data_IF_724326716609
#
_entry.id   IF_724326716609
#
_cell.length_a   1.000
_cell.length_b   1.000
_cell.length_c   1.000
_cell.angle_alpha   90.00
_cell.angle_beta   90.00
_cell.angle_gamma   90.00
#
_symmetry.space_group_name_H-M   'P 1'
#
loop_
_entity.id
_entity.type
_entity.pdbx_description
1 polymer ?
#
# COMPACT_ATOMS: atom_id res chain seq x y z
N UNK A 1 47.06 -103.80 -4.63
CA UNK A 1 46.06 -103.52 -5.61
C UNK A 1 44.68 -103.80 -4.76
N UNK A 2 43.77 -102.45 -5.07
CA UNK A 2 42.85 -102.10 -5.28
C UNK A 2 41.52 -102.98 -3.75
N UNK A 3 40.77 -101.64 -3.46
CA UNK A 3 39.33 -101.38 -3.02
C UNK A 3 39.21 -100.19 -3.54
N UNK A 4 38.07 -100.27 -4.36
CA UNK A 4 37.59 -98.73 -3.96
C UNK A 4 36.17 -98.31 -3.21
N UNK A 5 36.15 -97.09 -3.09
CA UNK A 5 35.04 -96.78 -2.59
C UNK A 5 34.79 -95.28 -3.44
N UNK A 6 33.45 -95.20 -3.95
CA UNK A 6 33.33 -94.13 -4.42
C UNK A 6 32.12 -93.35 -3.43
N UNK A 7 32.35 -92.07 -3.02
CA UNK A 7 31.28 -91.37 -2.92
C UNK A 7 30.98 -89.95 -3.12
N UNK A 8 29.59 -89.94 -3.32
CA UNK A 8 28.64 -88.98 -4.41
C UNK A 8 28.34 -87.82 -2.95
N UNK A 9 28.72 -87.22 -4.01
CA UNK A 9 27.71 -85.57 -3.82
C UNK A 9 27.54 -85.17 -2.36
N UNK A 10 27.74 -83.81 -2.11
CA UNK A 10 26.87 -82.53 -1.69
C UNK A 10 27.50 -81.09 -2.36
N UNK A 11 26.50 -80.54 -2.99
CA UNK A 11 26.76 -79.34 -3.82
C UNK A 11 25.89 -78.93 -2.22
N UNK A 12 26.43 -78.10 -1.62
CA UNK A 12 26.39 -77.16 -0.36
C UNK A 12 26.22 -75.73 -1.11
N UNK A 13 25.04 -75.37 -1.90
CA UNK A 13 24.91 -74.34 -2.33
C UNK A 13 25.10 -73.17 -1.26
N UNK A 14 26.17 -72.37 -1.31
CA UNK A 14 26.11 -71.21 -0.51
C UNK A 14 25.81 -70.34 -1.56
N UNK A 15 24.73 -70.13 -1.40
CA UNK A 15 23.82 -69.00 -1.66
C UNK A 15 23.80 -67.44 -0.55
N UNK A 16 24.57 -66.89 -0.72
CA UNK A 16 25.04 -66.13 0.12
C UNK A 16 23.68 -65.07 -0.26
N UNK A 17 22.85 -64.79 1.05
CA UNK A 17 21.88 -64.85 1.37
C UNK A 17 21.49 -63.20 0.38
N UNK A 18 20.95 -63.14 -0.65
CA UNK A 18 19.97 -62.19 -1.20
C UNK A 18 18.50 -62.14 -0.09
N UNK A 19 18.52 -61.29 1.09
CA UNK A 19 17.86 -61.02 1.75
C UNK A 19 16.51 -60.58 0.99
N UNK A 20 15.44 -61.67 0.95
CA UNK A 20 14.31 -61.14 0.01
C UNK A 20 13.52 -60.43 0.57
N UNK A 21 12.69 -59.48 0.41
CA UNK A 21 11.95 -58.68 1.41
C UNK A 21 10.30 -59.50 1.60
N UNK A 22 10.69 -59.96 2.41
CA UNK A 22 9.21 -60.91 3.20
C UNK A 22 8.00 -60.06 3.23
N UNK A 23 6.75 -60.23 2.94
CA UNK A 23 5.78 -59.72 3.67
C UNK A 23 5.57 -60.11 5.32
N UNK A 24 5.78 -60.93 5.55
CA UNK A 24 6.00 -60.87 7.20
C UNK A 24 7.03 -60.57 7.41
N UNK A 25 7.82 -59.27 7.01
CA UNK A 25 8.58 -58.64 7.44
C UNK A 25 10.32 -59.46 7.58
N UNK A 26 10.93 -58.55 7.87
CA UNK A 26 12.68 -59.00 7.97
C UNK A 26 13.54 -59.00 9.25
N UNK A 27 14.35 -60.20 9.67
CA UNK A 27 15.02 -59.62 10.59
C UNK A 27 16.42 -59.59 10.67
N UNK A 28 16.95 -58.18 11.62
CA UNK A 28 18.78 -58.40 11.69
C UNK A 28 19.16 -57.86 10.23
N UNK A 29 18.46 -56.55 9.68
CA UNK A 29 18.52 -55.83 8.74
C UNK A 29 19.83 -55.18 8.92
N UNK A 30 20.43 -54.37 7.45
CA UNK A 30 21.44 -53.54 7.40
C UNK A 30 21.18 -52.34 6.90
N UNK A 31 20.72 -51.07 6.92
CA UNK A 31 20.42 -50.24 6.10
C UNK A 31 20.56 -49.82 5.29
N UNK A 32 22.51 -50.08 5.12
CA UNK A 32 23.03 -49.81 3.67
C UNK A 32 23.00 -50.79 2.75
N UNK A 33 22.63 -52.03 3.03
CA UNK A 33 22.58 -52.88 2.13
C UNK A 33 21.18 -53.65 2.12
N UNK A 34 20.44 -53.85 2.58
CA UNK A 34 19.24 -54.13 3.02
C UNK A 34 17.86 -52.65 2.73
N UNK A 35 17.58 -52.86 1.60
CA UNK A 35 16.29 -51.62 1.07
C UNK A 35 15.23 -52.46 0.44
N UNK A 36 14.20 -51.36 0.42
CA UNK A 36 12.85 -51.85 -0.30
C UNK A 36 12.92 -50.69 -1.58
N UNK A 37 13.91 -51.21 -2.86
CA UNK A 37 14.01 -50.09 -3.85
C UNK A 37 14.66 -50.66 -4.94
N UNK A 38 15.05 -50.16 -5.93
CA UNK A 38 16.25 -50.55 -6.60
C UNK A 38 17.58 -49.84 -6.32
N UNK A 39 18.67 -50.90 -7.18
CA UNK A 39 20.41 -50.75 -6.96
C UNK A 39 20.92 -50.53 -8.59
N UNK A 40 19.63 -49.70 -9.35
CA UNK A 40 19.75 -49.28 -10.77
C UNK A 40 18.81 -48.05 -10.72
N UNK A 41 19.36 -47.42 -11.67
CA UNK A 41 18.70 -46.14 -12.28
C UNK A 41 16.92 -46.24 -12.73
N UNK A 42 16.25 -47.06 -12.12
CA UNK A 42 14.65 -47.59 -12.18
C UNK A 42 13.78 -46.79 -11.38
N UNK A 43 12.58 -46.69 -11.42
CA UNK A 43 11.59 -46.41 -10.74
C UNK A 43 11.06 -47.53 -9.96
N UNK A 44 11.08 -46.81 -7.99
CA UNK A 44 10.19 -48.03 -7.55
C UNK A 44 8.40 -47.72 -7.50
N UNK A 45 8.17 -48.95 -8.56
CA UNK A 45 6.49 -49.10 -8.89
C UNK A 45 5.64 -49.64 -8.25
N UNK A 46 5.01 -48.89 -7.77
CA UNK A 46 3.81 -49.79 -6.96
C UNK A 46 2.26 -50.02 -7.56
N UNK A 47 2.23 -51.16 -7.85
CA UNK A 47 0.91 -51.36 -8.78
C UNK A 47 -0.16 -52.01 -7.38
N UNK A 48 -1.89 -52.02 -8.42
CA UNK A 48 -2.73 -52.57 -8.06
C UNK A 48 -3.43 -53.30 -8.79
N UNK A 49 -3.77 -54.53 -9.23
CA UNK A 49 -4.21 -55.13 -10.31
C UNK A 49 -3.28 -55.03 -11.67
N UNK A 50 -2.07 -55.11 -11.68
CA UNK A 50 -1.21 -54.56 -12.53
C UNK A 50 -0.78 -53.30 -13.15
N UNK A 51 -1.90 -52.42 -12.84
CA UNK A 51 -1.90 -51.19 -12.81
C UNK A 51 -1.23 -50.15 -12.05
N UNK A 52 0.10 -49.02 -12.52
CA UNK A 52 1.06 -48.42 -11.82
C UNK A 52 -0.38 -47.78 -10.82
N UNK A 53 0.16 -47.15 -9.77
CA UNK A 53 -0.69 -45.92 -9.09
C UNK A 53 0.20 -45.42 -8.39
N UNK A 54 1.79 -45.85 -8.49
CA UNK A 54 2.35 -44.99 -7.64
C UNK A 54 3.99 -45.27 -7.54
N UNK A 55 4.66 -44.48 -7.94
CA UNK A 55 6.17 -44.62 -8.76
C UNK A 55 7.09 -43.21 -7.77
N UNK A 56 8.21 -44.05 -7.00
CA UNK A 56 9.50 -43.15 -6.66
C UNK A 56 10.53 -43.21 -7.67
N UNK A 57 10.72 -41.92 -8.54
CA UNK A 57 11.65 -41.71 -9.56
C UNK A 57 13.42 -41.98 -9.06
N UNK A 58 13.61 -42.16 -9.95
CA UNK A 58 15.28 -41.94 -9.66
C UNK A 58 15.70 -40.71 -8.98
N UNK A 59 14.74 -39.68 -9.58
CA UNK A 59 15.24 -38.15 -9.21
C UNK A 59 14.56 -37.92 -7.97
N UNK A 60 13.86 -38.82 -6.84
CA UNK A 60 13.41 -38.05 -5.91
C UNK A 60 11.94 -37.60 -6.00
N UNK A 61 11.47 -37.90 -7.20
CA UNK A 61 9.99 -37.51 -7.24
C UNK A 61 9.14 -38.82 -6.99
N UNK A 62 7.69 -38.08 -6.19
CA UNK A 62 6.86 -39.24 -5.52
C UNK A 62 5.45 -39.11 -6.38
N UNK A 63 5.39 -39.88 -7.74
CA UNK A 63 4.23 -39.67 -8.52
C UNK A 63 3.32 -40.71 -8.66
N UNK A 64 1.91 -40.20 -8.46
CA UNK A 64 0.92 -40.69 -8.18
C UNK A 64 -0.44 -40.70 -9.73
N UNK A 65 -0.94 -42.17 -9.39
CA UNK A 65 -1.55 -42.18 -11.34
C UNK A 65 -3.18 -42.77 -10.69
N UNK A 66 -3.90 -41.96 -11.41
CA UNK A 66 -5.36 -42.03 -10.94
C UNK A 66 -5.81 -41.75 -12.10
N UNK A 67 -5.88 -40.92 -13.09
CA UNK A 67 -7.10 -40.31 -14.07
C UNK A 67 -7.42 -41.50 -15.22
N UNK A 68 -8.32 -42.27 -14.88
CA UNK A 68 -8.72 -43.07 -16.10
C UNK A 68 -10.17 -42.66 -16.50
N UNK A 69 -10.92 -42.18 -16.13
CA UNK A 69 -12.56 -41.77 -16.71
C UNK A 69 -12.05 -39.85 -17.17
N UNK A 70 -12.38 -39.98 -18.37
CA UNK A 70 -12.70 -38.81 -18.95
C UNK A 70 -13.61 -37.88 -18.41
N UNK A 71 -13.40 -36.51 -18.24
CA UNK A 71 -15.01 -36.09 -17.19
C UNK A 71 -14.20 -36.21 -15.80
N UNK A 72 -13.16 -36.60 -15.12
CA UNK A 72 -12.59 -36.95 -13.67
C UNK A 72 -12.23 -35.21 -13.20
N UNK A 73 -13.04 -34.69 -12.53
CA UNK A 73 -12.36 -33.61 -12.25
C UNK A 73 -11.88 -33.67 -10.62
N UNK A 74 -10.48 -33.36 -10.73
CA UNK A 74 -9.68 -33.26 -9.55
C UNK A 74 -10.55 -32.56 -7.91
N UNK A 75 -11.34 -33.77 -7.27
CA UNK A 75 -11.36 -33.21 -5.88
C UNK A 75 -10.76 -33.24 -4.65
N UNK A 76 -9.26 -33.54 -5.06
CA UNK A 76 -8.55 -34.03 -4.02
C UNK A 76 -7.37 -33.37 -4.17
N UNK A 77 -6.67 -33.30 -2.56
CA UNK A 77 -5.14 -32.62 -2.37
C UNK A 77 -4.29 -33.68 -3.38
N UNK A 78 -2.97 -32.67 -3.76
CA UNK A 78 -1.79 -32.88 -4.14
C UNK A 78 -0.23 -32.56 -3.48
N UNK A 79 0.02 -33.11 -2.82
CA UNK A 79 0.99 -32.84 -1.84
C UNK A 79 2.51 -33.66 -2.49
N UNK A 80 3.35 -33.13 -2.49
CA UNK A 80 5.10 -33.68 -2.85
C UNK A 80 5.82 -33.12 -1.75
N UNK A 81 6.62 -33.70 -0.96
CA UNK A 81 7.57 -33.56 0.02
C UNK A 81 6.79 -32.24 1.49
N UNK A 82 5.46 -32.39 1.46
CA UNK A 82 4.80 -31.62 2.65
C UNK A 82 3.37 -31.86 2.81
N UNK A 83 2.61 -30.78 3.69
CA UNK A 83 1.04 -31.58 3.98
C UNK A 83 0.58 -32.39 4.52
N UNK A 84 -0.73 -32.32 5.46
CA UNK A 84 -1.38 -33.22 6.28
C UNK A 84 -2.67 -33.70 5.43
N UNK A 85 -2.55 -34.85 5.22
CA UNK A 85 -3.60 -35.60 4.71
C UNK A 85 -4.69 -35.61 5.76
N UNK A 86 -4.90 -34.92 6.54
CA UNK A 86 -6.23 -34.97 7.52
C UNK A 86 -7.38 -34.30 6.60
N UNK A 87 -8.70 -35.21 6.98
CA UNK A 87 -9.73 -35.38 5.29
C UNK A 87 -10.89 -34.16 5.43
N UNK A 88 -10.80 -33.26 5.80
CA UNK A 88 -11.72 -32.36 5.46
C UNK A 88 -11.60 -31.32 4.41
N UNK A 89 -10.35 -30.67 4.55
CA UNK A 89 -9.69 -29.67 3.10
C UNK A 89 -9.63 -30.22 1.78
N UNK A 90 -10.26 -30.23 0.93
CA UNK A 90 -9.48 -30.77 -0.59
C UNK A 90 -9.34 -29.80 -1.40
N UNK A 91 -8.88 -30.33 -2.68
CA UNK A 91 -8.39 -29.12 -3.51
C UNK A 91 -6.94 -28.36 -3.22
N UNK A 92 -6.19 -28.54 -2.16
CA UNK A 92 -5.03 -28.24 -1.61
C UNK A 92 -3.77 -28.98 -2.83
N UNK A 93 -2.90 -27.75 -3.22
CA UNK A 93 -1.78 -27.84 -4.18
C UNK A 93 -0.48 -27.57 -3.08
N UNK A 94 0.04 -28.52 -2.57
CA UNK A 94 1.35 -28.58 -2.23
C UNK A 94 2.91 -29.19 -2.52
N UNK A 95 3.79 -28.21 -2.68
CA UNK A 95 4.86 -28.78 -3.51
C UNK A 95 5.81 -27.82 -2.02
N UNK A 96 6.85 -28.65 -0.86
CA UNK A 96 7.66 -27.80 -0.25
C UNK A 96 8.03 -28.79 0.89
N UNK A 97 9.12 -29.08 1.58
CA UNK A 97 9.35 -29.40 2.96
C UNK A 97 8.60 -28.60 3.94
N UNK A 98 8.26 -29.01 5.05
CA UNK A 98 7.43 -28.44 6.11
C UNK A 98 5.92 -27.94 5.38
N UNK A 99 5.41 -27.68 4.41
CA UNK A 99 4.80 -26.56 3.88
C UNK A 99 2.93 -27.54 4.17
N UNK A 100 2.37 -26.46 4.75
CA UNK A 100 0.54 -27.38 5.22
C UNK A 100 0.54 -28.23 6.21
N UNK A 101 1.58 -28.10 7.09
CA UNK A 101 2.00 -29.43 7.72
C UNK A 101 0.48 -29.48 9.02
N UNK A 102 0.01 -28.39 9.56
CA UNK A 102 -0.77 -27.92 10.15
C UNK A 102 -2.45 -27.44 10.09
N UNK A 103 -2.51 -28.00 8.44
CA UNK A 103 -3.78 -27.81 7.95
C UNK A 103 -5.04 -28.86 8.76
N UNK A 104 -5.91 -28.72 8.93
CA UNK A 104 -6.80 -29.54 9.54
C UNK A 104 -8.13 -29.59 8.72
N UNK A 105 -8.92 -28.12 8.24
CA UNK A 105 -9.87 -28.19 7.28
C UNK A 105 -10.02 -27.08 6.12
N UNK A 106 -8.50 -26.69 6.16
CA UNK A 106 -8.68 -25.56 4.83
C UNK A 106 -8.56 -26.17 3.35
N UNK A 107 -9.24 -25.62 2.58
CA UNK A 107 -9.76 -26.35 1.16
C UNK A 107 -9.21 -25.30 0.53
N UNK A 108 -8.42 -25.54 -0.90
CA UNK A 108 -8.35 -24.62 -2.39
C UNK A 108 -6.86 -23.73 -2.14
N UNK A 109 -6.19 -24.13 -1.22
CA UNK A 109 -4.57 -23.81 -0.84
C UNK A 109 -3.88 -23.99 -1.62
N UNK A 110 -2.87 -23.14 -2.20
CA UNK A 110 -1.47 -23.33 -3.17
C UNK A 110 -0.45 -22.82 -1.79
N UNK A 111 0.29 -24.11 -1.68
CA UNK A 111 1.48 -23.65 -1.06
C UNK A 111 2.85 -24.34 -1.69
N UNK A 112 3.79 -23.55 -2.55
CA UNK A 112 4.94 -23.73 -2.84
C UNK A 112 6.57 -22.96 -2.14
N UNK A 113 6.91 -23.90 -1.24
CA UNK A 113 8.13 -23.45 -0.52
C UNK A 113 8.28 -24.14 0.63
N UNK A 114 9.48 -24.30 1.15
CA UNK A 114 9.76 -24.49 2.62
C UNK A 114 9.11 -23.89 3.55
N UNK A 115 7.97 -24.50 4.31
CA UNK A 115 7.50 -24.34 5.89
C UNK A 115 6.16 -22.87 4.96
N UNK A 116 6.08 -23.31 3.50
CA UNK A 116 4.38 -22.30 3.20
C UNK A 116 3.17 -22.23 3.81
N UNK A 117 2.57 -21.91 4.32
CA UNK A 117 1.61 -22.28 4.97
C UNK A 117 1.55 -23.63 6.29
N UNK A 118 2.83 -23.18 6.99
CA UNK A 118 3.26 -24.22 7.99
C UNK A 118 2.08 -24.15 9.27
N UNK A 119 1.58 -23.12 9.55
CA UNK A 119 0.79 -23.35 11.04
C UNK A 119 -0.62 -22.80 10.77
N UNK A 120 -1.27 -22.56 9.57
CA UNK A 120 -2.69 -22.57 9.21
C UNK A 120 -3.20 -23.36 9.59
N UNK A 121 -4.97 -23.51 9.88
CA UNK A 121 -5.67 -24.75 10.67
C UNK A 121 -6.60 -24.89 9.67
N UNK A 122 -7.32 -23.39 9.75
CA UNK A 122 -8.68 -23.62 9.24
C UNK A 122 -8.77 -22.47 7.16
N UNK A 123 -7.78 -22.41 7.15
CA UNK A 123 -7.68 -21.20 6.00
C UNK A 123 -7.80 -21.88 5.03
N UNK A 124 -8.82 -21.07 4.08
CA UNK A 124 -8.86 -21.91 2.54
C UNK A 124 -8.99 -20.80 1.25
N UNK A 125 -8.37 -20.76 0.46
CA UNK A 125 -8.43 -20.32 -0.58
C UNK A 125 -6.77 -19.16 -0.81
N UNK A 126 -6.05 -19.47 -0.25
CA UNK A 126 -4.79 -18.83 0.18
C UNK A 126 -3.39 -19.47 -0.76
N UNK A 127 -2.96 -18.52 -1.90
CA UNK A 127 -1.42 -19.21 -2.66
C UNK A 127 -0.54 -18.05 -1.90
N UNK A 128 0.55 -18.82 -1.27
CA UNK A 128 1.66 -18.91 -0.79
C UNK A 128 2.80 -19.39 -1.52
N UNK A 129 3.65 -19.06 -2.20
CA UNK A 129 4.90 -18.99 -2.89
C UNK A 129 5.83 -18.42 -2.66
N UNK A 130 6.58 -19.69 -1.86
CA UNK A 130 8.62 -18.60 -1.50
C UNK A 130 8.66 -19.60 -0.09
N UNK A 131 9.82 -19.63 0.76
CA UNK A 131 10.50 -20.28 1.55
C UNK A 131 9.87 -18.93 2.81
N UNK A 132 8.85 -19.69 4.07
CA UNK A 132 8.12 -19.44 4.69
C UNK A 132 7.12 -18.21 4.87
N UNK A 133 6.91 -17.94 3.11
CA UNK A 133 5.43 -17.31 2.86
C UNK A 133 4.14 -18.12 3.52
N UNK A 134 3.04 -16.94 4.07
CA UNK A 134 2.38 -17.08 4.84
C UNK A 134 2.41 -18.28 5.98
N UNK A 135 3.82 -18.08 6.98
CA UNK A 135 3.96 -19.39 7.47
C UNK A 135 3.39 -19.40 9.09
N UNK A 136 3.31 -18.51 9.62
CA UNK A 136 2.81 -18.28 11.24
C UNK A 136 0.80 -17.68 10.97
N UNK A 137 0.76 -17.92 9.88
CA UNK A 137 -0.88 -17.43 9.87
C UNK A 137 -1.18 -19.19 9.99
N UNK A 138 -2.53 -18.79 11.41
CA UNK A 138 -3.61 -19.69 11.88
C UNK A 138 -4.41 -19.69 11.43
N UNK A 139 -5.25 -18.50 10.69
CA UNK A 139 -6.54 -18.38 10.61
C UNK A 139 -6.41 -17.59 9.57
N UNK A 140 -7.22 -17.37 8.29
CA UNK A 140 -7.19 -16.19 7.25
C UNK A 140 -7.45 -17.04 6.22
N UNK A 141 -8.59 -16.42 5.06
CA UNK A 141 -9.02 -17.27 4.18
C UNK A 141 -8.47 -15.94 2.63
N UNK A 142 -8.50 -16.66 1.46
CA UNK A 142 -8.37 -15.41 0.20
C UNK A 142 -7.16 -14.77 0.05
N UNK A 143 -5.85 -14.93 0.72
CA UNK A 143 -4.68 -13.92 0.79
C UNK A 143 -3.74 -14.51 -0.50
N UNK A 144 -3.05 -14.18 -0.82
CA UNK A 144 -2.41 -14.03 -2.04
C UNK A 144 -0.87 -13.73 -1.48
N UNK A 145 0.18 -14.62 -1.23
CA UNK A 145 1.30 -14.10 -0.51
C UNK A 145 2.86 -14.93 -1.64
N UNK A 146 3.36 -14.23 -2.07
CA UNK A 146 4.50 -14.56 -2.88
C UNK A 146 5.33 -13.28 -3.30
N UNK A 147 6.64 -14.48 -2.44
CA UNK A 147 8.04 -14.27 -1.85
C UNK A 147 8.63 -14.84 -0.90
N UNK A 148 9.73 -14.62 -0.83
CA UNK A 148 10.05 -15.59 0.94
C UNK A 148 9.91 -14.26 2.59
N UNK A 149 9.32 -14.94 2.84
CA UNK A 149 8.90 -14.56 4.17
C UNK A 149 7.52 -13.06 3.75
N UNK A 150 6.89 -13.50 2.39
CA UNK A 150 5.86 -12.96 2.04
C UNK A 150 4.45 -13.11 3.15
N UNK A 151 4.15 -12.27 3.73
CA UNK A 151 2.94 -12.70 5.01
C UNK A 151 3.79 -13.74 5.88
N UNK A 152 4.74 -13.14 6.52
CA UNK A 152 5.33 -14.39 7.66
C UNK A 152 4.47 -13.29 8.70
N UNK A 153 3.71 -14.01 9.42
CA UNK A 153 3.63 -13.01 11.16
C UNK A 153 2.04 -13.98 11.56
N UNK A 154 1.81 -13.74 12.68
CA UNK A 154 0.73 -14.34 13.56
C UNK A 154 -0.03 -13.29 13.34
N UNK A 155 -1.86 -13.94 13.75
CA UNK A 155 -2.90 -13.36 13.44
C UNK A 155 -4.11 -13.92 12.67
N UNK A 156 -5.06 -12.72 12.54
CA UNK A 156 -5.97 -13.28 11.13
C UNK A 156 -5.67 -11.79 10.09
N UNK A 157 -5.83 -13.19 8.93
CA UNK A 157 -5.52 -11.97 7.46
C UNK A 157 -6.47 -12.66 6.56
N UNK A 158 -7.42 -11.78 6.47
CA UNK A 158 -8.33 -11.90 4.94
C UNK A 158 -7.95 -10.59 3.87
N UNK A 159 -8.10 -11.66 2.64
CA UNK A 159 -8.60 -10.93 1.30
C UNK A 159 -7.17 -10.04 1.25
N UNK A 160 -5.77 -10.67 1.59
CA UNK A 160 -4.68 -9.72 1.06
C UNK A 160 -3.98 -10.34 -0.09
N UNK A 161 -3.25 -9.07 -0.74
CA UNK A 161 -2.48 -8.93 -1.59
C UNK A 161 -0.65 -8.81 -1.30
N UNK A 162 0.08 -9.77 -1.17
CA UNK A 162 1.64 -9.22 -0.86
C UNK A 162 2.48 -10.05 -1.74
N UNK A 163 3.26 -9.39 -2.37
CA UNK A 163 4.14 -9.45 -3.32
C UNK A 163 5.19 -9.13 -3.45
N UNK A 164 6.67 -9.95 -2.68
CA UNK A 164 8.11 -9.72 -2.57
C UNK A 164 8.24 -10.40 -1.17
N UNK A 165 10.00 -9.74 -1.11
CA UNK A 165 10.28 -9.82 -0.15
C UNK A 165 9.44 -9.55 1.48
N UNK A 166 9.70 -10.51 2.13
CA UNK A 166 8.62 -9.75 3.46
C UNK A 166 7.80 -8.57 3.20
N UNK A 167 7.27 -8.85 2.21
CA UNK A 167 6.15 -7.98 1.84
C UNK A 167 5.03 -8.19 2.84
N UNK A 168 4.37 -7.05 3.77
CA UNK A 168 3.57 -7.77 4.81
C UNK A 168 3.71 -8.68 6.33
N UNK A 169 5.21 -8.64 6.13
CA UNK A 169 6.01 -9.85 6.92
C UNK A 169 5.82 -9.84 8.30
N UNK A 170 5.13 -9.07 9.02
CA UNK A 170 4.05 -8.73 10.42
C UNK A 170 5.06 -9.25 11.32
N UNK A 171 6.22 -8.36 11.91
CA UNK A 171 7.28 -8.69 12.50
C UNK A 171 6.28 -7.66 13.84
N UNK A 172 6.44 -8.84 15.20
CA UNK A 172 6.37 -8.72 16.52
C UNK A 172 4.91 -8.67 16.39
N UNK A 173 4.13 -9.41 15.39
CA UNK A 173 2.66 -9.76 16.04
C UNK A 173 2.19 -10.13 16.99
N UNK A 174 1.07 -10.34 17.18
CA UNK A 174 0.06 -11.52 18.01
C UNK A 174 -1.25 -11.87 17.01
N UNK A 175 -1.59 -13.36 17.93
CA UNK A 175 -3.03 -13.66 17.76
C UNK A 175 -4.16 -12.55 17.53
N UNK A 176 -4.49 -11.56 18.21
CA UNK A 176 -5.41 -10.58 18.37
C UNK A 176 -5.53 -9.71 16.67
N UNK A 177 -4.40 -9.06 16.41
CA UNK A 177 -3.77 -8.44 15.21
C UNK A 177 -4.65 -8.68 13.80
N UNK A 178 -5.44 -7.92 13.37
CA UNK A 178 -6.28 -8.36 11.87
C UNK A 178 -5.97 -6.94 11.20
N UNK A 179 -5.46 -7.99 9.95
CA UNK A 179 -5.21 -7.17 8.65
C UNK A 179 -6.39 -7.85 7.44
N UNK A 180 -7.00 -6.89 6.79
CA UNK A 180 -7.76 -7.76 5.90
C UNK A 180 -7.89 -6.32 4.46
N UNK A 181 -7.77 -7.13 3.29
CA UNK A 181 -8.11 -5.74 2.10
C UNK A 181 -6.91 -5.16 1.97
N UNK A 182 -6.05 -5.62 2.25
CA UNK A 182 -4.28 -4.92 1.76
C UNK A 182 -3.84 -5.35 0.14
N UNK A 183 -3.55 -4.05 0.07
CA UNK A 183 -2.58 -4.75 -1.40
C UNK A 183 -1.06 -4.30 -1.15
N UNK A 184 0.18 -5.09 -1.14
CA UNK A 184 1.20 -5.03 -0.50
C UNK A 184 2.77 -5.44 -1.94
N UNK A 185 2.64 -4.32 -2.89
CA UNK A 185 3.63 -4.75 -3.81
C UNK A 185 5.34 -4.21 -3.70
N UNK A 186 6.12 -5.22 -3.34
CA UNK A 186 7.92 -4.79 -3.32
C UNK A 186 7.97 -5.51 -1.92
N UNK A 187 9.29 -5.09 -1.59
CA UNK A 187 10.38 -5.91 -0.91
C UNK A 187 9.89 -4.66 0.33
N UNK A 188 9.75 -5.51 1.58
CA UNK A 188 9.75 -4.80 2.78
C UNK A 188 8.29 -3.64 3.04
N UNK A 189 7.25 -4.01 2.15
CA UNK A 189 6.22 -3.05 2.28
C UNK A 189 5.23 -3.80 3.40
N UNK A 190 4.48 -2.32 4.02
CA UNK A 190 3.64 -3.08 5.16
C UNK A 190 4.12 -3.73 6.38
N UNK A 191 5.62 -4.11 6.56
CA UNK A 191 6.02 -4.55 7.00
C UNK A 191 5.34 -5.10 8.17
N UNK A 192 5.49 -3.87 9.30
CA UNK A 192 5.42 -3.53 10.61
C UNK A 192 3.46 -3.74 10.66
N UNK A 193 2.67 -4.01 9.63
CA UNK A 193 1.37 -3.50 9.50
C UNK A 193 0.89 -4.58 10.87
N UNK A 194 0.15 -4.13 11.85
CA UNK A 194 -0.44 -4.93 12.80
C UNK A 194 -1.96 -4.89 13.14
N UNK A 195 -2.54 -3.69 12.72
CA UNK A 195 -4.34 -3.62 12.72
C UNK A 195 -4.62 -2.80 11.25
N UNK A 196 -5.25 -3.17 10.29
CA UNK A 196 -5.03 -2.09 9.11
C UNK A 196 -5.95 -2.81 7.79
N UNK A 197 -6.88 -2.27 7.44
CA UNK A 197 -7.56 -2.66 5.97
C UNK A 197 -7.67 -1.35 5.35
N UNK A 198 -7.72 -1.66 4.18
CA UNK A 198 -8.39 -1.40 2.44
C UNK A 198 -6.85 -0.46 2.50
N UNK A 199 -5.33 -0.63 2.52
CA UNK A 199 -4.36 -0.13 2.19
C UNK A 199 -3.52 -0.41 1.11
N UNK A 200 -3.21 0.21 0.02
CA UNK A 200 -2.48 0.10 -1.07
C UNK A 200 -1.09 0.43 -0.82
N UNK A 201 -0.33 -0.38 -0.76
CA UNK A 201 1.18 -0.08 -1.00
C UNK A 201 2.25 -0.33 -1.49
N UNK A 202 2.78 0.29 -2.68
CA UNK A 202 3.05 -0.33 -3.96
C UNK A 202 5.10 0.25 -4.09
N UNK A 203 6.34 -0.37 -3.82
CA UNK A 203 7.63 0.23 -3.89
C UNK A 203 8.30 -0.55 -2.53
N UNK A 204 9.84 -0.26 -2.71
CA UNK A 204 10.60 -0.51 -1.81
C UNK A 204 10.03 -0.10 -0.46
N UNK A 205 9.68 -0.56 1.07
CA UNK A 205 9.68 0.13 1.91
C UNK A 205 8.66 1.21 2.34
N UNK A 206 7.22 1.05 0.96
CA UNK A 206 6.32 1.62 1.35
C UNK A 206 5.47 1.19 2.52
N UNK A 207 4.82 2.22 3.10
CA UNK A 207 4.53 2.03 4.81
C UNK A 207 4.84 1.08 5.45
N UNK A 208 6.61 0.97 5.44
CA UNK A 208 6.99 -0.33 6.51
C UNK A 208 6.56 0.00 8.20
N UNK A 209 6.66 1.41 8.56
CA UNK A 209 6.46 1.04 9.78
C UNK A 209 5.29 1.66 10.52
N UNK A 210 4.02 1.04 9.80
CA UNK A 210 2.81 1.99 10.22
C UNK A 210 2.13 0.47 11.19
N UNK A 211 1.56 0.54 12.34
CA UNK A 211 1.43 -0.47 13.12
C UNK A 211 -0.31 -0.30 13.15
N UNK A 212 -0.75 0.64 12.92
CA UNK A 212 -2.41 0.85 12.81
C UNK A 212 -2.93 1.99 11.97
N UNK A 213 -3.38 1.35 11.03
CA UNK A 213 -4.18 2.76 9.89
C UNK A 213 -4.97 1.59 8.82
N UNK A 214 -5.40 2.59 8.26
CA UNK A 214 -6.74 2.16 6.82
C UNK A 214 -7.01 3.52 6.21
N UNK A 215 -7.02 2.53 4.69
CA UNK A 215 -7.39 3.28 3.46
C UNK A 215 -6.63 3.95 3.21
N UNK A 216 -5.07 3.81 3.48
CA UNK A 216 -4.07 4.75 2.94
C UNK A 216 -3.19 3.87 1.58
N UNK A 217 -3.05 5.16 1.19
CA UNK A 217 -2.59 4.76 -0.73
C UNK A 217 -0.93 5.13 -0.37
N UNK A 218 0.32 4.62 -1.01
CA UNK A 218 1.81 4.76 -0.87
C UNK A 218 2.12 4.07 -1.94
N UNK A 219 2.58 5.13 -2.99
CA UNK A 219 3.15 4.50 -3.90
C UNK A 219 4.59 5.02 -4.51
N UNK A 220 5.74 4.29 -4.51
CA UNK A 220 7.04 4.44 -4.70
C UNK A 220 8.04 4.09 -3.38
N UNK A 221 9.21 4.20 -3.73
CA UNK A 221 10.28 3.78 -2.63
C UNK A 221 10.45 4.75 -1.25
N UNK A 222 9.97 3.89 -0.32
CA UNK A 222 10.23 4.64 0.91
C UNK A 222 9.00 5.69 0.79
N UNK A 223 7.64 5.45 0.34
CA UNK A 223 6.57 6.52 0.66
C UNK A 223 6.19 5.86 1.79
N UNK A 224 5.49 6.72 2.02
CA UNK A 224 4.98 6.33 3.57
C UNK A 224 5.87 5.78 4.94
N UNK A 225 7.01 5.64 4.67
CA UNK A 225 7.91 5.16 5.23
C UNK A 225 7.90 5.18 6.68
N UNK A 226 7.74 6.65 7.74
CA UNK A 226 7.34 6.99 8.73
C UNK A 226 6.06 6.92 9.76
N UNK A 227 5.07 7.13 8.32
CA UNK A 227 3.83 6.47 9.09
C UNK A 227 3.92 5.16 9.78
N UNK A 228 3.35 5.65 11.46
CA UNK A 228 3.35 4.75 12.25
C UNK A 228 1.72 4.42 12.67
N UNK A 229 1.14 5.42 12.29
CA UNK A 229 -0.55 5.26 12.43
C UNK A 229 -0.75 6.53 11.55
N UNK A 230 -2.32 6.07 11.46
CA UNK A 230 -3.06 7.17 10.23
C UNK A 230 -4.01 6.69 9.20
N UNK A 231 -4.99 7.34 8.93
CA UNK A 231 -5.90 7.05 7.99
C UNK A 231 -6.27 8.30 6.67
N UNK A 232 -6.21 7.14 5.61
CA UNK A 232 -6.58 8.07 4.49
C UNK A 232 -5.77 8.97 3.63
N UNK A 233 -4.53 8.70 3.98
CA UNK A 233 -3.18 9.55 3.28
C UNK A 233 -2.79 9.03 1.91
N UNK A 234 -2.32 9.68 1.06
CA UNK A 234 -2.33 9.47 -0.55
C UNK A 234 -1.14 10.06 -0.98
N UNK A 235 -0.17 8.62 -0.69
CA UNK A 235 1.68 9.44 -0.50
C UNK A 235 2.22 8.84 -1.93
N UNK A 236 2.51 9.47 -2.61
CA UNK A 236 2.94 8.98 -4.62
C UNK A 236 3.97 10.01 -4.42
N UNK A 237 5.46 9.24 -4.66
CA UNK A 237 6.59 9.88 -5.24
C UNK A 237 7.81 8.79 -4.18
N UNK A 238 8.90 9.33 -4.55
CA UNK A 238 10.40 8.52 -3.73
C UNK A 238 10.34 8.87 -2.88
N UNK A 239 10.71 9.17 -1.59
CA UNK A 239 10.99 9.23 0.05
C UNK A 239 9.66 10.28 0.32
N UNK A 240 8.82 10.19 -0.25
CA UNK A 240 7.63 11.19 0.07
C UNK A 240 6.36 10.40 1.72
N UNK A 241 6.53 11.48 2.52
CA UNK A 241 5.87 11.20 3.82
C UNK A 241 4.48 12.12 4.23
N UNK A 242 3.58 11.73 4.98
CA UNK A 242 3.18 12.69 5.40
C UNK A 242 3.89 13.80 6.47
N UNK A 243 3.16 14.59 6.87
CA UNK A 243 3.23 15.36 7.82
C UNK A 243 4.04 14.75 9.09
N UNK A 244 3.31 14.21 9.75
CA UNK A 244 3.42 13.65 10.79
C UNK A 244 3.71 11.92 11.00
N UNK A 245 4.14 10.87 11.85
CA UNK A 245 3.95 9.79 11.71
C UNK A 245 2.64 9.38 12.03
N UNK A 246 1.33 9.90 12.47
CA UNK A 246 0.46 10.09 12.56
C UNK A 246 -0.65 10.73 12.26
N UNK A 247 -0.18 11.39 10.91
CA UNK A 247 -1.89 12.47 10.04
C UNK A 247 -2.77 11.79 9.45
N UNK A 248 -3.78 11.98 8.99
CA UNK A 248 -4.92 11.75 8.81
C UNK A 248 -5.18 12.65 7.31
N UNK A 249 -6.15 11.90 5.93
CA UNK A 249 -6.38 12.37 4.97
C UNK A 249 -5.36 13.63 4.46
N UNK A 250 -4.07 13.35 4.72
CA UNK A 250 -2.88 13.83 3.92
C UNK A 250 -2.74 13.10 2.66
N UNK A 251 -2.84 14.22 1.54
CA UNK A 251 -2.26 13.82 -0.02
C UNK A 251 -0.77 14.61 0.09
N UNK A 252 0.44 13.88 -0.77
CA UNK A 252 1.26 14.14 -0.80
C UNK A 252 1.23 13.69 -2.09
N UNK A 253 1.94 14.14 -3.46
CA UNK A 253 2.36 13.87 -4.50
C UNK A 253 3.61 14.54 -4.93
N UNK A 254 4.65 13.65 -4.86
CA UNK A 254 6.41 14.15 -4.82
C UNK A 254 6.51 15.30 -4.27
N UNK A 255 5.93 15.81 -2.92
CA UNK A 255 6.02 17.41 -2.51
C UNK A 255 5.78 18.21 -3.61
N UNK A 256 4.95 17.98 -4.54
CA UNK A 256 4.29 18.73 -5.56
C UNK A 256 2.94 19.39 -5.72
N UNK A 257 2.27 18.69 -5.15
CA UNK A 257 0.71 19.07 -4.86
C UNK A 257 0.82 17.52 -3.37
N UNK A 258 0.40 19.23 -2.63
CA UNK A 258 0.26 18.67 -1.11
C UNK A 258 -0.99 18.71 -0.67
N UNK A 259 -1.79 18.22 0.08
CA UNK A 259 -3.09 18.61 0.72
C UNK A 259 -3.25 17.84 1.85
N UNK A 260 -4.36 19.13 2.74
CA UNK A 260 -4.45 18.90 4.44
C UNK A 260 -5.98 19.31 4.56
N UNK A 261 -7.09 19.00 5.31
CA UNK A 261 -8.21 19.73 5.97
C UNK A 261 -8.77 20.45 4.76
N UNK A 262 -9.09 19.93 3.72
CA UNK A 262 -9.61 20.49 2.54
C UNK A 262 -8.79 21.32 1.66
N UNK A 263 -7.91 21.47 1.67
CA UNK A 263 -6.95 22.71 1.21
C UNK A 263 -5.52 21.81 -0.07
N UNK A 264 -5.63 22.60 -1.36
CA UNK A 264 -4.91 21.42 -2.01
C UNK A 264 -3.91 23.03 -2.21
N UNK A 265 -2.33 22.42 -1.74
CA UNK A 265 -0.90 23.23 -1.94
C UNK A 265 -0.69 22.97 -3.64
N UNK A 266 0.04 23.53 -4.34
CA UNK A 266 0.51 23.24 -5.47
C UNK A 266 1.65 24.08 -5.72
N UNK A 267 2.87 23.51 -5.88
CA UNK A 267 4.09 23.80 -5.87
C UNK A 267 5.36 22.90 -4.92
N UNK A 268 6.76 23.49 -4.89
CA UNK A 268 7.87 22.94 -3.78
C UNK A 268 7.48 23.16 -2.79
N UNK A 269 7.17 22.02 -2.50
CA UNK A 269 7.45 22.03 -0.83
C UNK A 269 8.25 21.38 0.37
N UNK A 270 9.16 21.81 0.86
CA UNK A 270 10.07 21.37 2.14
C UNK A 270 9.09 20.58 2.83
N UNK A 271 8.03 21.09 3.40
CA UNK A 271 6.98 20.55 4.80
C UNK A 271 5.43 20.54 3.87
N UNK A 272 4.84 19.31 4.57
CA UNK A 272 3.31 19.55 4.12
C UNK A 272 2.93 20.93 4.62
N UNK A 273 1.82 21.31 3.96
CA UNK A 273 0.48 22.27 4.62
C UNK A 273 0.89 22.73 6.17
N UNK A 274 0.49 23.81 6.58
CA UNK A 274 0.12 23.99 7.96
C UNK A 274 -1.26 23.35 8.11
N UNK A 275 -1.39 22.50 9.27
CA UNK A 275 -2.23 21.37 10.05
C UNK A 275 -3.75 22.24 9.63
N UNK A 276 -4.11 23.27 9.22
CA UNK A 276 -5.25 23.70 8.85
C UNK A 276 -5.47 23.86 7.66
N UNK A 277 -4.67 24.15 6.69
CA UNK A 277 -4.80 24.71 5.37
C UNK A 277 -4.31 26.51 5.10
N UNK A 278 -3.88 27.03 6.47
CA UNK A 278 -3.56 28.52 7.04
C UNK A 278 -2.30 28.77 6.11
N UNK A 279 -2.37 29.80 5.47
CA UNK A 279 -0.62 30.70 5.11
C UNK A 279 -0.05 31.01 5.79
N UNK A 280 1.02 31.42 5.96
CA UNK A 280 1.97 32.12 6.86
C UNK A 280 1.55 33.31 7.75
N UNK A 281 -0.37 33.80 7.19
CA UNK A 281 -0.66 35.12 6.96
C UNK A 281 -1.63 35.07 8.46
N UNK A 282 -2.15 33.68 8.74
CA UNK A 282 -3.23 33.56 9.73
C UNK A 282 -4.67 32.58 8.40
N UNK A 283 -4.36 33.35 7.06
CA UNK A 283 -5.42 32.87 6.39
C UNK A 283 -5.52 31.43 5.89
N UNK A 284 -7.03 31.01 5.87
CA UNK A 284 -7.12 29.25 5.04
C UNK A 284 -7.56 29.73 3.98
N UNK A 285 -7.12 29.14 3.10
CA UNK A 285 -6.86 29.44 1.23
C UNK A 285 -7.47 27.89 1.15
N UNK A 286 -8.57 27.88 0.05
CA UNK A 286 -9.05 25.69 -0.32
C UNK A 286 -7.84 25.36 -1.58
N UNK A 287 -7.26 27.09 -1.84
CA UNK A 287 -6.07 26.63 -3.31
C UNK A 287 -5.09 27.16 -2.88
N UNK A 288 -3.77 26.78 -2.70
CA UNK A 288 -2.66 28.00 -2.80
C UNK A 288 -2.05 27.11 -3.85
N UNK A 289 -1.29 28.54 -4.11
CA UNK A 289 -0.34 27.91 -5.36
C UNK A 289 1.02 28.85 -5.59
N UNK A 290 2.01 28.53 -4.87
CA UNK A 290 3.21 28.86 -4.99
C UNK A 290 3.79 29.19 -6.37
N UNK A 291 4.37 30.55 -6.57
CA UNK A 291 5.14 31.07 -7.71
C UNK A 291 3.77 31.24 -8.68
N UNK A 292 2.41 31.74 -8.73
CA UNK A 292 1.61 32.43 -9.35
C UNK A 292 0.72 31.36 -10.15
N UNK A 293 -0.37 31.94 -10.97
CA UNK A 293 -1.04 30.95 -12.03
C UNK A 293 -1.33 31.76 -13.05
N UNK A 294 -0.79 31.97 -14.18
CA UNK A 294 -1.30 32.25 -15.41
C UNK A 294 -2.35 31.17 -15.78
N UNK A 295 -3.26 32.44 -16.14
CA UNK A 295 -4.38 32.14 -17.39
C UNK A 295 -4.82 33.18 -17.99
N UNK A 296 -6.00 32.33 -18.84
CA UNK A 296 -6.65 33.83 -19.69
C UNK A 296 -7.59 34.44 -19.25
N UNK A 297 -8.29 34.18 -18.34
CA UNK A 297 -9.58 34.16 -18.03
C UNK A 297 -9.60 33.70 -16.36
N UNK A 298 -10.41 35.04 -15.37
CA UNK A 298 -10.58 34.77 -14.04
C UNK A 298 -11.72 35.30 -13.83
N UNK A 299 -12.80 34.72 -13.09
CA UNK A 299 -13.89 35.09 -12.73
C UNK A 299 -13.97 34.81 -11.32
N UNK A 300 -14.28 35.97 -10.64
CA UNK A 300 -14.73 35.92 -8.93
C UNK A 300 -16.17 36.64 -8.55
N UNK A 301 -16.57 35.75 -8.22
CA UNK A 301 -17.82 35.58 -7.75
C UNK A 301 -18.11 36.73 -6.01
N UNK A 302 -19.06 37.42 -6.21
CA UNK A 302 -19.19 38.68 -5.63
C UNK A 302 -20.37 37.99 -4.52
N UNK A 303 -20.63 37.60 -3.47
CA UNK A 303 -21.34 37.70 -2.40
C UNK A 303 -22.05 38.84 -2.29
N UNK A 304 -23.26 39.11 -2.23
CA UNK A 304 -24.40 39.96 -2.71
C UNK A 304 -24.33 40.88 -1.21
N UNK A 305 -23.64 40.35 0.35
CA UNK A 305 -23.43 41.01 1.13
C UNK A 305 -22.65 41.61 1.31
N UNK A 306 -21.72 42.13 0.28
CA UNK A 306 -20.47 42.71 0.81
C UNK A 306 -20.08 44.10 -0.22
N UNK A 307 -21.38 44.34 -0.84
CA UNK A 307 -21.85 45.93 -1.38
C UNK A 307 -20.87 46.38 -2.65
N UNK A 308 -21.44 46.94 -4.02
CA UNK A 308 -20.70 47.44 -4.47
C UNK A 308 -20.24 48.34 -4.63
N UNK A 309 -19.02 49.48 -4.81
CA UNK A 309 -18.90 50.55 -4.68
C UNK A 309 -19.43 51.84 -4.68
N UNK A 310 -20.41 51.66 -5.38
CA UNK A 310 -21.42 52.80 -6.08
C UNK A 310 -22.36 53.37 -4.77
N UNK A 311 -21.56 53.11 -3.83
CA UNK A 311 -22.55 54.24 -2.36
C UNK A 311 -21.44 55.29 -2.19
N UNK A 312 -20.36 55.48 -2.93
CA UNK A 312 -19.81 57.08 -3.04
C UNK A 312 -20.44 58.30 -3.47
N UNK A 313 -21.59 57.67 -4.41
CA UNK A 313 -22.64 58.62 -4.49
C UNK A 313 -23.52 58.66 -4.33
N UNK A 314 -23.92 58.48 -3.03
CA UNK A 314 -24.86 58.73 -2.09
C UNK A 314 -24.84 59.92 -1.35
N UNK A 315 -25.82 61.12 -1.41
CA UNK A 315 -26.25 62.10 -0.59
C UNK A 315 -25.60 62.62 0.65
N UNK A 316 -24.98 61.68 1.17
CA UNK A 316 -24.64 61.81 2.89
C UNK A 316 -23.56 61.11 2.64
N UNK A 317 -22.65 60.61 1.61
CA UNK A 317 -21.07 60.65 1.29
C UNK A 317 -20.12 61.61 1.80
N UNK A 318 -19.68 61.55 2.47
CA UNK A 318 -18.52 62.23 3.37
C UNK A 318 -17.48 62.50 2.50
N UNK A 319 -17.22 63.00 1.03
CA UNK A 319 -16.02 63.24 0.22
C UNK A 319 -14.73 63.94 1.43
N UNK A 320 -13.75 63.62 1.53
CA UNK A 320 -12.45 64.00 2.20
C UNK A 320 -11.92 65.55 1.20
N UNK A 321 -11.97 66.18 2.01
CA UNK A 321 -11.27 67.63 1.12
C UNK A 321 -10.06 67.46 0.41
N UNK A 322 -9.87 68.33 -0.51
CA UNK A 322 -7.98 68.08 -1.40
C UNK A 322 -7.17 68.63 -0.31
N UNK A 323 -7.31 69.69 0.57
CA UNK A 323 -6.54 69.94 1.48
C UNK A 323 -6.18 68.69 2.39
N UNK A 324 -7.55 68.38 3.25
CA UNK A 324 -7.33 67.43 4.33
C UNK A 324 -6.87 65.80 3.10
N UNK A 325 -6.67 65.49 2.16
CA UNK A 325 -5.90 64.65 1.73
C UNK A 325 -4.78 64.54 1.43
N UNK A 326 -4.36 65.96 0.54
CA UNK A 326 -3.00 66.16 0.71
C UNK A 326 -2.19 66.39 1.91
N UNK A 327 -3.07 67.18 3.68
CA UNK A 327 -1.90 66.47 4.39
C UNK A 327 -1.72 65.26 4.86
N UNK A 328 -3.06 63.97 4.35
CA UNK A 328 -2.91 62.72 4.72
C UNK A 328 -1.90 62.38 3.87
N UNK A 329 -2.14 62.70 2.84
CA UNK A 329 -0.87 61.95 2.00
C UNK A 329 0.91 62.64 2.33
N UNK A 330 1.27 63.61 2.64
CA UNK A 330 2.51 64.35 3.41
C UNK A 330 2.66 63.76 4.36
N UNK A 331 1.83 63.24 5.26
CA UNK A 331 1.92 62.60 6.20
C UNK A 331 2.15 61.14 6.72
N UNK A 332 1.49 60.61 5.48
CA UNK A 332 1.21 58.88 5.62
C UNK A 332 1.90 58.56 4.26
N UNK A 333 2.39 58.67 2.89
CA UNK A 333 2.42 58.11 1.96
C UNK A 333 1.98 57.56 1.22
N UNK A 334 0.65 57.57 1.44
CA UNK A 334 -0.47 56.77 0.83
C UNK A 334 -1.65 57.36 0.82
N UNK A 335 -2.13 56.82 0.04
CA UNK A 335 -3.87 56.93 0.09
C UNK A 335 -4.52 56.82 1.16
N UNK A 336 -5.79 57.10 1.74
CA UNK A 336 -6.95 56.88 2.51
C UNK A 336 -7.19 55.35 2.32
N UNK A 337 -7.33 54.65 3.08
CA UNK A 337 -7.49 52.99 3.39
C UNK A 337 -6.92 52.13 2.55
N UNK A 338 -5.88 52.61 1.56
CA UNK A 338 -4.84 51.82 0.59
C UNK A 338 -3.89 51.45 1.81
N UNK A 339 -3.68 50.01 1.31
CA UNK A 339 -2.63 49.51 2.43
C UNK A 339 -1.51 49.91 2.46
N UNK A 340 -0.57 50.05 2.95
CA UNK A 340 1.07 50.25 3.06
C UNK A 340 1.39 49.46 1.91
N UNK A 341 2.86 49.68 1.33
CA UNK A 341 3.67 48.75 1.01
C UNK A 341 4.02 47.41 1.89
N UNK A 342 4.35 47.56 3.02
CA UNK A 342 4.75 46.82 3.91
C UNK A 342 3.47 45.96 4.67
N UNK A 343 1.98 46.69 4.21
CA UNK A 343 1.09 45.21 4.82
C UNK A 343 1.05 44.83 3.50
N UNK A 344 1.07 45.54 2.53
CA UNK A 344 0.82 44.00 1.44
C UNK A 344 1.32 43.30 1.31
N UNK A 345 3.08 43.37 1.77
CA UNK A 345 3.97 42.34 1.45
C UNK A 345 3.89 41.16 2.53
N UNK A 346 3.26 42.10 3.77
CA UNK A 346 3.02 40.68 4.94
C UNK A 346 2.17 40.21 5.04
N UNK A 347 0.81 40.56 4.53
CA UNK A 347 -0.54 39.93 4.52
C UNK A 347 -0.84 39.67 3.00
N UNK A 348 -0.37 40.15 1.87
CA UNK A 348 -0.94 39.78 0.66
C UNK A 348 -2.01 41.15 -0.01
N UNK A 349 -2.44 40.94 -0.60
CA UNK A 349 -3.64 41.35 -1.23
C UNK A 349 -4.72 41.01 -2.06
N UNK A 350 -6.25 40.59 -0.89
CA UNK A 350 -7.10 39.78 -1.74
C UNK A 350 -7.63 41.04 -2.92
N UNK A 351 -7.58 40.20 -4.17
CA UNK A 351 -7.49 40.29 -5.41
C UNK A 351 -9.33 41.49 -5.87
N UNK A 352 -10.33 40.55 -4.80
CA UNK A 352 -11.61 41.48 -4.85
C UNK A 352 -11.44 42.91 -3.84
N UNK A 353 -11.14 42.82 -2.68
CA UNK A 353 -11.32 44.09 -2.16
C UNK A 353 -10.70 45.28 -2.96
N UNK A 354 -9.94 44.77 -3.49
CA UNK A 354 -8.42 45.76 -3.82
C UNK A 354 -9.01 46.38 -5.12
N UNK A 355 -9.81 45.51 -6.03
CA UNK A 355 -10.87 45.97 -7.20
C UNK A 355 -11.76 47.05 -6.87
N UNK A 356 -12.31 46.60 -5.73
CA UNK A 356 -13.67 47.53 -4.59
C UNK A 356 -13.24 48.74 -4.48
N UNK A 357 -11.85 48.37 -3.85
CA UNK A 357 -11.26 50.14 -3.28
C UNK A 357 -10.74 50.76 -4.43
N UNK A 358 -10.06 49.91 -5.26
CA UNK A 358 -9.64 50.92 -6.38
C UNK A 358 -10.97 51.68 -7.79
N UNK A 359 -11.98 50.58 -7.37
CA UNK A 359 -13.33 51.47 -7.95
C UNK A 359 -13.80 52.67 -6.67
N UNK A 360 -13.83 52.62 -5.82
CA UNK A 360 -13.82 53.41 -4.60
C UNK A 360 -12.95 54.96 -5.10
N UNK A 361 -11.86 54.28 -5.23
CA UNK A 361 -10.99 56.05 -5.55
C UNK A 361 -11.07 56.38 -6.94
N UNK A 362 -11.92 55.77 -7.52
CA UNK A 362 -11.96 56.71 -9.21
C UNK A 362 -12.99 57.25 -8.80
N UNK A 363 -13.98 56.59 -8.23
CA UNK A 363 -15.59 57.28 -7.91
C UNK A 363 -15.05 59.15 -7.20
N UNK A 364 -14.02 58.58 -5.95
CA UNK A 364 -13.82 59.80 -5.62
C UNK A 364 -13.33 60.77 -6.11
N UNK A 365 -11.93 60.71 -6.73
CA UNK A 365 -11.54 61.37 -7.66
C UNK A 365 -12.20 61.48 -9.20
N UNK A 366 -13.46 61.38 -9.85
CA UNK A 366 -14.75 61.64 -10.40
C UNK A 366 -15.24 62.63 -9.60
N UNK A 367 -15.75 62.68 -8.13
CA UNK A 367 -16.05 63.77 -7.54
C UNK A 367 -14.94 65.09 -6.93
N UNK A 368 -14.53 64.77 -7.16
CA UNK A 368 -13.15 65.94 -7.33
C UNK A 368 -13.33 66.85 -8.67
N UNK A 369 -13.18 65.63 -9.56
CA UNK A 369 -13.09 66.54 -11.13
C UNK A 369 -14.29 67.02 -11.39
N UNK A 370 -15.45 66.97 -10.50
CA UNK A 370 -16.39 67.26 -11.20
C UNK A 370 -16.79 68.81 -10.08
N UNK A 371 -16.07 68.53 -9.21
CA UNK A 371 -16.18 69.91 -8.20
C UNK A 371 -14.59 70.69 -8.08
N UNK A 372 -13.85 70.52 -9.26
CA UNK A 372 -13.23 71.31 -9.92
C UNK A 372 -13.52 72.10 -11.05
N UNK A 373 -14.13 70.92 -12.12
CA UNK A 373 -15.10 71.66 -13.49
C UNK A 373 -16.17 72.71 -12.98
N UNK A 374 -16.88 72.53 -11.95
CA UNK A 374 -17.46 73.38 -11.31
C UNK A 374 -17.14 74.68 -10.58
N UNK A 375 -15.67 74.60 -10.19
CA UNK A 375 -15.51 76.25 -10.02
C UNK A 375 -14.54 76.71 -11.54
N UNK A 376 -14.32 75.77 -12.37
CA UNK A 376 -13.69 76.54 -13.88
C UNK A 376 -14.41 77.24 -14.24
N UNK A 377 -15.82 76.70 -14.09
CA UNK A 377 -16.77 77.71 -14.78
C UNK A 377 -17.58 78.93 -13.89
N UNK A 378 -17.49 78.82 -12.89
CA UNK A 378 -17.34 80.20 -12.59
C UNK A 378 -16.24 80.90 -12.17
N UNK A 379 -15.32 80.68 -12.69
CA UNK A 379 -14.21 81.58 -12.29
C UNK A 379 -14.11 82.01 -13.99
N UNK A 380 -14.83 81.17 -15.19
CA UNK A 380 -14.39 81.64 -16.40
C UNK A 380 -16.21 82.68 -16.38
N UNK A 381 -17.13 82.65 -16.10
CA UNK A 381 -17.91 83.17 -15.64
C UNK A 381 -17.79 84.99 -15.02
N UNK A 382 -17.03 85.24 -14.73
CA UNK A 382 -16.51 86.16 -13.56
C UNK A 382 -15.35 86.68 -14.43
N UNK A 383 -14.60 85.90 -15.52
CA UNK A 383 -13.71 86.64 -16.68
C UNK A 383 -14.50 86.78 -17.59
N UNK A 384 -15.28 86.54 -18.27
CA UNK A 384 -16.59 87.16 -19.20
C UNK A 384 -17.43 88.13 -18.32
#
# INVERSE_FOLDING_TARGET
MKKTIILIVAVLGLQANAQSWNLTGNSGTNPTTNFLGTTDNQPLIFKTNNAEKFRITEGNKIVVQGISTIGSVWDKNLFFAGGNDATTGVLNTVFGFGALTLNTIGASNTAIGANSISSMTNGSYNVAIGVNSLRLSITGDLNVAVGMKSMEGLGEYVENTAIGYASLARENTMAGDKISYNTALGSRTMAYLKNGQNNIAIGYNAIKLMNSGNSNIAIGNNSGYSLSSGNGNILIGDNVNAKTATSNNELNIGNWIVGNNGTIGIGQFTNQLPADGISSDGEKYKLFVKDGIRTEKVKVDIAASNGWADYVFEKDYKLMSLNDLSQFINKNGHLPEVPTTKEAIENGIELKEMNILLLKKIEELTLHAIQQQKRIEVLEKKMK
#
